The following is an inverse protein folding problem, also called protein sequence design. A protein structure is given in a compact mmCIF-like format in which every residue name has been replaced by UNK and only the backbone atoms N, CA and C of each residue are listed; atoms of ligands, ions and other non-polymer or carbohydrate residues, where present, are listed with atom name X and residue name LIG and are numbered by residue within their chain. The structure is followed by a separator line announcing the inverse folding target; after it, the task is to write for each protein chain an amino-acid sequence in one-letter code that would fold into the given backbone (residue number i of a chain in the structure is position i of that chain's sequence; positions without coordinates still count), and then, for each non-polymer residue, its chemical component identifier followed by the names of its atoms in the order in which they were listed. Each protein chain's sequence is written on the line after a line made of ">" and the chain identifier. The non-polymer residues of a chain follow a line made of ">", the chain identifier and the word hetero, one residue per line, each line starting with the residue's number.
data_IF_564355741180
#
_entry.id   IF_564355741180
#
_cell.length_a   1.000
_cell.length_b   1.000
_cell.length_c   1.000
_cell.angle_alpha   90.00
_cell.angle_beta   90.00
_cell.angle_gamma   90.00
#
_symmetry.space_group_name_H-M   'P 1'
#
loop_
_entity.id
_entity.type
_entity.pdbx_description
1 polymer ?
#
# COMPACT_ATOMS: atom_id res chain seq x y z
N UNK A 1 -25.17 4.31 -2.64
CA UNK A 1 -24.72 4.20 -3.64
C UNK A 1 -24.10 2.66 -3.38
N UNK A 2 -24.57 1.50 -3.89
CA UNK A 2 -24.50 -0.23 -3.66
C UNK A 2 -23.25 -0.16 -3.77
N UNK A 3 -22.48 -0.99 -3.00
CA UNK A 3 -21.10 -1.41 -3.75
C UNK A 3 -20.49 -3.01 -4.09
N UNK A 4 -20.54 -2.93 -5.40
CA UNK A 4 -20.23 -4.08 -6.08
C UNK A 4 -19.44 -5.08 -5.26
N UNK A 5 -20.14 -6.26 -5.65
CA UNK A 5 -19.60 -7.27 -4.35
C UNK A 5 -19.07 -8.80 -5.55
N UNK A 6 -18.38 -9.21 -5.48
CA UNK A 6 -17.80 -11.09 -6.27
C UNK A 6 -18.83 -11.73 -6.85
N UNK A 7 -19.71 -11.75 -6.16
CA UNK A 7 -20.92 -11.88 -6.82
C UNK A 7 -22.25 -11.80 -7.98
N UNK A 8 -21.63 -10.11 -8.08
CA UNK A 8 -21.88 -9.66 -9.36
C UNK A 8 -21.30 -9.70 -10.67
N UNK A 9 -20.42 -10.89 -10.45
CA UNK A 9 -19.16 -11.63 -11.34
C UNK A 9 -20.04 -11.67 -12.32
N UNK A 10 -20.08 -11.79 -13.75
CA UNK A 10 -20.94 -12.31 -15.12
C UNK A 10 -21.46 -11.57 -16.34
N UNK A 11 -21.83 -12.32 -17.19
CA UNK A 11 -21.87 -11.22 -18.08
C UNK A 11 -23.47 -10.66 -18.37
N UNK A 12 -23.20 -8.92 -18.61
CA UNK A 12 -24.00 -8.46 -19.05
C UNK A 12 -24.89 -8.00 -19.61
N UNK A 13 -26.16 -8.14 -20.48
CA UNK A 13 -26.29 -7.50 -22.02
C UNK A 13 -27.63 -6.84 -21.69
N UNK A 14 -26.73 -5.44 -22.45
CA UNK A 14 -27.51 -4.67 -22.77
C UNK A 14 -28.96 -4.51 -23.75
N UNK A 15 -30.24 -4.62 -23.75
CA UNK A 15 -31.03 -5.10 -24.51
C UNK A 15 -32.13 -3.77 -25.03
N UNK A 16 -32.04 -3.13 -26.60
CA UNK A 16 -32.62 -1.82 -26.74
C UNK A 16 -33.41 -2.54 -27.47
N UNK A 17 -35.06 -2.34 -27.37
CA UNK A 17 -35.98 -2.51 -28.39
C UNK A 17 -36.52 -1.24 -28.65
N UNK A 18 -37.21 -1.50 -29.79
CA UNK A 18 -38.01 -0.61 -30.38
C UNK A 18 -39.11 -1.64 -31.76
N UNK A 19 -40.19 -0.84 -31.92
CA UNK A 19 -41.16 -1.81 -32.44
C UNK A 19 -40.68 -2.15 -34.15
N UNK A 20 -39.92 -1.75 -34.62
CA UNK A 20 -39.00 -1.98 -36.03
C UNK A 20 -37.57 -2.76 -35.17
N UNK A 21 -37.23 -3.15 -34.33
CA UNK A 21 -35.92 -4.39 -34.20
C UNK A 21 -35.96 -4.51 -32.81
N UNK A 22 -34.52 -5.14 -32.48
CA UNK A 22 -33.95 -5.27 -31.17
C UNK A 22 -31.96 -5.29 -31.34
N UNK A 23 -31.47 -4.85 -30.28
CA UNK A 23 -30.04 -4.86 -30.56
C UNK A 23 -29.48 -5.24 -29.79
N UNK A 24 -28.71 -5.90 -29.36
CA UNK A 24 -28.16 -6.90 -27.54
C UNK A 24 -26.92 -6.44 -27.80
N UNK A 25 -26.08 -6.25 -26.99
CA UNK A 25 -24.15 -5.94 -26.73
C UNK A 25 -24.45 -6.68 -25.24
N UNK A 26 -23.38 -7.32 -25.29
CA UNK A 26 -22.80 -8.24 -23.78
C UNK A 26 -21.28 -7.82 -23.37
N UNK A 27 -21.30 -7.41 -22.46
CA UNK A 27 -20.13 -7.18 -21.43
C UNK A 27 -20.08 -7.99 -20.11
N UNK A 28 -18.61 -8.47 -20.33
CA UNK A 28 -17.99 -9.60 -19.04
C UNK A 28 -17.71 -8.09 -17.88
N UNK A 29 -18.46 -8.50 -16.84
CA UNK A 29 -18.48 -7.77 -15.63
C UNK A 29 -17.09 -8.67 -14.67
N UNK A 30 -15.96 -8.50 -14.43
CA UNK A 30 -15.11 -8.81 -13.88
C UNK A 30 -14.65 -7.87 -12.48
N UNK A 31 -15.22 -8.87 -11.46
CA UNK A 31 -15.31 -7.92 -10.29
C UNK A 31 -13.98 -8.83 -9.01
N UNK A 32 -12.96 -8.12 -8.41
CA UNK A 32 -11.92 -8.39 -8.16
C UNK A 32 -12.08 -8.69 -6.36
N UNK A 33 -12.12 -9.38 -5.53
CA UNK A 33 -12.30 -9.83 -4.46
C UNK A 33 -11.09 -8.64 -3.73
N UNK A 34 -11.43 -7.84 -3.33
CA UNK A 34 -10.27 -6.91 -2.71
C UNK A 34 -10.60 -7.06 -0.93
N UNK A 35 -9.74 -7.93 -0.22
CA UNK A 35 -9.66 -7.89 1.23
C UNK A 35 -9.21 -6.52 1.39
N UNK A 36 -9.88 -5.49 1.79
CA UNK A 36 -9.41 -4.22 2.44
C UNK A 36 -8.58 -4.78 3.70
N UNK A 37 -7.28 -5.23 3.82
CA UNK A 37 -6.91 -5.68 4.77
C UNK A 37 -5.51 -4.31 5.25
N UNK A 38 -5.61 -3.87 6.61
CA UNK A 38 -4.00 -2.85 6.57
C UNK A 38 -3.13 -3.67 6.20
N UNK A 39 -2.29 -2.29 5.96
CA UNK A 39 -1.37 -2.62 4.88
C UNK A 39 0.05 -3.90 6.14
N UNK A 40 0.29 -4.94 5.16
CA UNK A 40 1.26 -6.15 6.16
C UNK A 40 2.63 -6.17 5.64
N UNK A 41 2.99 -6.01 6.88
CA UNK A 41 4.92 -5.96 6.56
C UNK A 41 5.34 -7.36 5.86
N UNK A 42 5.98 -7.49 5.06
CA UNK A 42 6.58 -8.99 4.86
C UNK A 42 7.50 -9.34 5.46
N UNK A 43 7.34 -10.56 6.15
CA UNK A 43 8.22 -11.18 7.19
C UNK A 43 9.44 -11.09 7.19
N UNK A 44 10.10 -11.02 7.53
CA UNK A 44 11.61 -10.79 7.52
C UNK A 44 12.37 -9.50 6.98
N UNK A 45 11.48 -8.41 6.51
CA UNK A 45 11.95 -7.40 5.88
C UNK A 45 11.01 -6.71 6.96
N UNK A 46 11.84 -4.90 7.19
CA UNK A 46 13.29 -4.88 6.48
C UNK A 46 14.19 -5.36 7.58
N UNK A 47 15.36 -5.98 7.36
CA UNK A 47 16.37 -6.54 7.97
C UNK A 47 17.16 -5.90 8.72
N UNK A 48 17.64 -6.26 9.74
CA UNK A 48 18.58 -5.20 10.42
C UNK A 48 19.99 -5.78 9.17
N UNK A 49 21.26 -4.37 9.24
CA UNK A 49 22.11 -4.57 8.39
C UNK A 49 23.52 -3.74 9.05
N UNK A 50 24.15 -4.74 8.75
CA UNK A 50 25.91 -3.57 8.93
C UNK A 50 26.27 -3.69 8.48
N UNK A 51 26.91 -2.04 8.08
CA UNK A 51 27.63 -1.63 7.16
C UNK A 51 28.75 -0.71 7.34
N UNK A 52 29.85 -0.78 6.66
CA UNK A 52 31.18 -0.16 6.84
C UNK A 52 31.20 1.50 6.81
N UNK A 53 31.87 2.14 7.49
CA UNK A 53 31.69 3.32 7.84
C UNK A 53 32.13 3.91 6.37
N UNK A 54 31.12 4.65 6.01
CA UNK A 54 30.88 5.45 4.40
C UNK A 54 30.58 4.83 3.56
N UNK A 55 30.37 3.54 3.32
CA UNK A 55 29.69 3.02 2.75
C UNK A 55 27.99 2.90 2.77
N UNK A 56 27.32 2.68 1.80
CA UNK A 56 25.86 3.17 1.24
C UNK A 56 25.56 1.56 2.19
N UNK A 57 24.38 1.62 2.58
CA UNK A 57 23.09 0.59 3.41
C UNK A 57 22.27 0.70 2.37
N UNK A 58 21.48 -0.20 2.43
CA UNK A 58 20.14 -0.40 1.23
C UNK A 58 19.19 -1.11 1.99
N UNK A 59 18.14 -0.41 2.80
CA UNK A 59 16.71 -1.08 3.15
C UNK A 59 15.84 -1.02 2.57
N UNK A 60 15.07 -2.27 2.68
CA UNK A 60 13.82 -2.46 1.73
C UNK A 60 12.96 -3.27 2.66
N UNK A 61 11.35 -2.13 2.19
CA UNK A 61 10.26 -2.54 2.97
C UNK A 61 9.67 -2.78 1.50
N UNK A 62 8.87 -4.60 1.88
CA UNK A 62 7.95 -4.49 1.32
C UNK A 62 6.67 -4.76 1.84
N UNK A 63 5.82 -4.09 1.26
CA UNK A 63 3.99 -3.91 2.02
C UNK A 63 2.97 -4.70 1.28
N UNK A 64 2.60 -5.46 1.80
CA UNK A 64 0.90 -5.89 0.80
C UNK A 64 0.16 -5.34 1.44
N UNK A 65 -0.36 -4.68 0.25
CA UNK A 65 -2.02 -3.51 0.55
C UNK A 65 -2.87 -3.91 -1.08
N UNK A 66 -3.83 -3.68 -1.00
CA UNK A 66 -4.89 -3.60 -2.11
C UNK A 66 -5.04 -2.48 -2.38
N UNK A 67 -4.47 -1.52 -1.58
CA UNK A 67 -4.28 0.17 -2.23
C UNK A 67 -2.78 0.58 -2.08
N UNK A 68 -2.71 1.69 -2.86
CA UNK A 68 -1.53 2.20 -2.96
C UNK A 68 -0.68 2.79 -1.32
N UNK A 69 0.22 2.05 -0.76
CA UNK A 69 0.88 1.76 0.73
C UNK A 69 1.03 3.58 0.55
N UNK A 70 1.36 3.95 1.70
CA UNK A 70 2.33 5.09 2.31
C UNK A 70 3.23 4.95 2.86
N UNK A 71 4.89 4.70 1.81
CA UNK A 71 6.05 4.53 3.10
C UNK A 71 6.85 5.13 3.48
N UNK A 72 6.59 5.45 4.84
CA UNK A 72 7.72 6.36 5.79
C UNK A 72 9.18 5.85 5.97
N UNK A 73 10.54 6.22 6.16
CA UNK A 73 11.45 5.54 6.85
C UNK A 73 11.70 6.93 8.25
N UNK A 74 11.97 5.91 9.12
CA UNK A 74 11.74 7.06 10.51
C UNK A 74 13.20 6.45 11.45
N UNK A 75 14.01 7.68 11.84
CA UNK A 75 15.47 6.99 12.44
C UNK A 75 15.03 7.82 14.11
N UNK A 76 14.66 7.00 14.88
CA UNK A 76 14.73 7.44 16.73
C UNK A 76 15.83 8.25 16.63
N UNK A 77 15.91 9.46 17.32
CA UNK A 77 16.99 10.47 17.38
C UNK A 77 16.66 11.00 19.40
N UNK A 78 18.27 10.98 20.10
CA UNK A 78 17.90 11.68 21.36
C UNK A 78 17.99 13.14 21.20
N UNK A 79 17.25 13.50 22.02
CA UNK A 79 17.05 15.10 21.86
C UNK A 79 17.18 15.45 24.25
N UNK A 80 18.54 15.99 24.15
CA UNK A 80 18.53 16.15 25.49
C UNK A 80 18.82 14.78 26.42
N UNK A 81 19.65 13.75 25.72
CA UNK A 81 19.71 12.75 26.25
C UNK A 81 18.56 11.97 26.57
N UNK A 82 17.04 12.20 26.43
CA UNK A 82 15.99 11.62 26.05
C UNK A 82 15.58 10.92 24.45
N UNK A 83 15.12 10.06 24.22
CA UNK A 83 14.41 9.16 23.12
C UNK A 83 13.03 9.79 22.89
N UNK A 84 12.06 10.06 23.85
CA UNK A 84 11.13 10.52 23.75
C UNK A 84 10.43 11.76 24.58
N UNK A 85 9.51 12.53 24.16
CA UNK A 85 8.79 13.48 24.95
C UNK A 85 8.11 13.50 26.03
N UNK A 86 8.33 14.86 26.72
CA UNK A 86 7.36 14.98 27.83
C UNK A 86 5.68 14.05 27.69
N UNK A 87 5.17 13.99 27.05
CA UNK A 87 4.08 13.19 25.84
C UNK A 87 3.99 11.92 25.37
N UNK A 88 4.99 11.58 25.88
CA UNK A 88 5.12 9.87 25.31
C UNK A 88 5.87 9.77 23.60
N UNK A 89 5.73 10.66 22.87
CA UNK A 89 5.78 10.42 21.41
C UNK A 89 7.61 10.26 21.34
N UNK A 90 8.21 9.73 20.78
CA UNK A 90 9.62 9.28 20.00
C UNK A 90 9.84 10.52 19.76
N UNK A 91 10.90 10.97 19.84
CA UNK A 91 12.24 11.89 18.79
C UNK A 91 12.45 10.86 17.37
N UNK A 92 11.80 11.70 16.50
CA UNK A 92 12.06 10.56 14.61
C UNK A 92 12.42 12.02 13.96
N UNK A 93 13.37 11.50 13.26
CA UNK A 93 13.70 12.13 11.81
C UNK A 93 13.17 11.07 10.82
N UNK A 94 12.78 11.93 9.90
CA UNK A 94 12.02 11.78 8.89
C UNK A 94 13.28 11.67 7.84
N UNK A 95 13.32 9.71 7.05
CA UNK A 95 14.78 9.82 6.31
C UNK A 95 14.25 9.88 5.43
N UNK A 96 13.03 9.28 4.20
CA UNK A 96 12.26 9.26 3.22
C UNK A 96 11.36 8.77 3.47
N UNK A 97 10.29 9.64 2.46
CA UNK A 97 8.68 9.35 2.40
C UNK A 97 8.55 9.11 0.93
N UNK A 98 7.95 8.11 0.12
CA UNK A 98 8.18 7.72 -1.10
C UNK A 98 7.24 6.32 -1.30
N UNK A 99 6.67 6.18 -2.58
CA UNK A 99 5.47 5.22 -2.70
C UNK A 99 6.40 3.37 -2.96
N UNK A 100 7.99 3.65 -3.04
CA UNK A 100 8.85 2.84 -3.20
C UNK A 100 9.59 2.43 -1.68
N UNK A 101 9.24 1.38 -0.90
CA UNK A 101 9.77 0.78 0.37
C UNK A 101 11.45 0.52 0.27
N UNK A 102 12.08 1.64 -0.76
CA UNK A 102 13.33 1.22 -0.54
C UNK A 102 13.96 2.47 -0.22
N UNK A 103 15.07 2.25 0.82
CA UNK A 103 15.46 3.58 1.25
C UNK A 103 17.55 3.00 0.94
N UNK A 104 17.80 3.60 0.30
CA UNK A 104 19.40 3.48 -0.27
C UNK A 104 20.87 4.29 0.49
N UNK A 105 20.32 4.84 1.24
CA UNK A 105 21.49 5.66 1.71
C UNK A 105 20.78 6.57 3.36
N UNK A 106 21.70 6.12 4.43
CA UNK A 106 21.41 6.65 5.46
C UNK A 106 22.68 7.15 6.22
#
# INVERSE_FOLDING_TARGET
>A
MESVVPSDRGNYTCVVQNKFGRIRQTYTLDVLERSPHRPILQAGLPANQTAVLGSDVEFHCKVYSDVQPHIQWLKHVEVNGSKVGSDGTPYVTVLKAKENGELTRI
#
